data_IF_320818788284
#
_entry.id   IF_320818788284
#
_cell.length_a   1.000
_cell.length_b   1.000
_cell.length_c   1.000
_cell.angle_alpha   90.00
_cell.angle_beta   90.00
_cell.angle_gamma   90.00
#
_symmetry.space_group_name_H-M   'P 1'
#
loop_
_entity.id
_entity.type
_entity.pdbx_description
1 polymer ?
#
# COMPACT_ATOMS: atom_id res chain seq x y z
N UNK A 1 -7.74 23.77 -41.71
CA UNK A 1 -8.89 24.77 -41.18
C UNK A 1 -9.91 23.74 -40.43
N UNK A 2 -9.36 23.38 -38.79
CA UNK A 2 -10.24 22.67 -37.88
C UNK A 2 -9.05 22.38 -37.00
N UNK A 3 -8.74 24.07 -35.76
CA UNK A 3 -7.75 24.25 -34.95
C UNK A 3 -8.02 25.50 -34.08
N UNK A 4 -8.94 26.40 -34.70
CA UNK A 4 -9.36 27.69 -33.66
C UNK A 4 -10.74 27.64 -32.76
N UNK A 5 -11.41 26.83 -32.76
CA UNK A 5 -12.89 26.98 -32.25
C UNK A 5 -12.56 26.42 -31.06
N UNK A 6 -12.44 25.51 -30.41
CA UNK A 6 -12.17 25.13 -29.12
C UNK A 6 -11.83 25.91 -27.95
N UNK A 7 -11.21 27.24 -28.20
CA UNK A 7 -10.68 28.08 -26.90
C UNK A 7 -11.75 29.22 -26.88
N UNK A 8 -12.93 29.61 -27.89
CA UNK A 8 -14.06 30.64 -27.82
C UNK A 8 -14.89 30.56 -26.64
N UNK A 9 -15.46 29.36 -26.70
CA UNK A 9 -16.58 29.13 -25.43
C UNK A 9 -15.99 29.08 -24.29
N UNK A 10 -15.08 28.39 -24.37
CA UNK A 10 -14.39 28.46 -22.31
C UNK A 10 -14.39 30.12 -21.67
N UNK A 11 -13.73 30.86 -22.73
CA UNK A 11 -13.71 32.17 -22.07
C UNK A 11 -14.97 32.94 -21.71
N UNK A 12 -15.78 32.91 -22.66
CA UNK A 12 -17.29 33.03 -22.28
C UNK A 12 -18.13 32.98 -20.85
N UNK A 13 -18.27 31.61 -20.48
CA UNK A 13 -18.26 30.98 -19.26
C UNK A 13 -18.21 31.56 -18.26
N UNK A 14 -16.61 32.00 -18.36
CA UNK A 14 -15.98 32.93 -17.27
C UNK A 14 -16.42 33.99 -17.01
N UNK A 15 -16.88 34.84 -18.07
CA UNK A 15 -17.15 36.41 -18.37
C UNK A 15 -18.70 36.69 -17.89
N UNK A 16 -19.41 35.38 -18.00
CA UNK A 16 -20.95 35.53 -17.52
C UNK A 16 -20.99 35.13 -15.90
N UNK A 17 -20.00 34.47 -15.25
CA UNK A 17 -20.08 33.92 -13.79
C UNK A 17 -19.45 35.19 -13.04
N UNK A 18 -18.28 36.19 -14.02
CA UNK A 18 -18.25 37.04 -12.47
C UNK A 18 -19.05 38.72 -12.91
N UNK A 19 -20.59 38.80 -13.65
CA UNK A 19 -21.17 39.61 -13.76
C UNK A 19 -22.21 39.25 -12.39
N UNK A 20 -22.72 38.00 -12.39
CA UNK A 20 -23.87 37.88 -11.29
C UNK A 20 -23.66 38.15 -9.87
N UNK A 21 -21.74 38.40 -9.45
CA UNK A 21 -21.76 38.70 -8.06
C UNK A 21 -21.86 39.79 -7.48
N UNK A 22 -21.97 40.63 -8.00
CA UNK A 22 -21.23 42.32 -8.02
C UNK A 22 -22.32 43.38 -8.31
N UNK A 23 -23.89 42.43 -8.80
CA UNK A 23 -25.19 43.61 -8.48
C UNK A 23 -25.82 43.45 -7.36
N UNK A 24 -25.83 43.37 -6.42
CA UNK A 24 -26.98 43.86 -5.04
C UNK A 24 -26.46 44.53 -4.18
N UNK A 25 -26.37 45.96 -3.92
CA UNK A 25 -26.06 47.14 -2.75
C UNK A 25 -27.87 46.61 -2.51
N UNK A 26 -27.02 46.63 -0.53
CA UNK A 26 -27.94 47.05 0.70
C UNK A 26 -26.92 47.91 1.37
N UNK A 27 -26.49 48.93 1.21
CA UNK A 27 -27.31 49.69 1.97
C UNK A 27 -26.80 50.23 3.73
N UNK A 28 -26.01 50.70 3.54
CA UNK A 28 -25.32 51.61 4.71
C UNK A 28 -24.58 52.09 3.70
N UNK A 29 -24.81 54.09 3.33
CA UNK A 29 -23.84 54.95 3.36
C UNK A 29 -23.20 55.43 4.23
N UNK A 30 -22.31 55.42 4.21
CA UNK A 30 -21.32 56.27 5.26
C UNK A 30 -20.20 57.46 4.51
N UNK A 31 -20.34 57.99 3.47
CA UNK A 31 -19.53 58.91 2.70
C UNK A 31 -19.79 60.22 3.51
N UNK A 32 -19.10 60.58 4.77
CA UNK A 32 -19.13 62.01 4.85
C UNK A 32 -18.28 62.15 5.01
N UNK A 33 -17.94 63.33 4.31
CA UNK A 33 -16.66 64.18 3.61
C UNK A 33 -16.68 64.72 4.85
N UNK A 34 -15.68 65.20 6.11
CA UNK A 34 -15.63 66.67 6.42
C UNK A 34 -15.07 67.72 5.59
N UNK A 35 -16.47 68.49 6.37
CA UNK A 35 -16.32 69.84 5.70
C UNK A 35 -14.85 70.55 6.90
N UNK A 36 -14.78 71.47 6.40
CA UNK A 36 -13.56 72.54 7.15
C UNK A 36 -14.24 73.65 7.81
N UNK A 37 -15.12 73.76 9.02
CA UNK A 37 -15.58 74.86 9.31
C UNK A 37 -14.50 75.30 10.33
N UNK A 38 -13.83 76.62 9.74
CA UNK A 38 -13.35 77.60 11.07
C UNK A 38 -14.33 78.38 11.73
N UNK A 39 -13.75 78.91 12.76
CA UNK A 39 -14.48 79.63 13.73
C UNK A 39 -15.50 79.56 14.85
N UNK A 40 -15.18 80.32 15.75
CA UNK A 40 -16.00 80.49 16.82
C UNK A 40 -15.47 79.89 17.99
N UNK A 41 -14.60 79.94 18.61
CA UNK A 41 -14.82 80.46 20.58
C UNK A 41 -15.44 79.95 21.59
N UNK A 42 -15.65 78.86 22.26
CA UNK A 42 -15.24 79.33 23.72
C UNK A 42 -14.78 77.75 24.54
N UNK A 43 -14.53 78.69 25.97
CA UNK A 43 -13.49 77.59 26.60
C UNK A 43 -14.72 76.77 27.42
N UNK A 44 -13.85 75.46 27.43
CA UNK A 44 -14.35 74.46 28.60
C UNK A 44 -13.11 74.32 29.22
N UNK A 45 -12.87 73.78 30.61
CA UNK A 45 -11.57 73.42 31.18
C UNK A 45 -11.88 71.60 31.77
N UNK A 46 -10.78 70.71 31.66
CA UNK A 46 -10.46 69.92 31.89
C UNK A 46 -9.29 68.90 31.91
N UNK A 47 -8.58 69.62 32.71
CA UNK A 47 -7.25 69.38 33.51
C UNK A 47 -7.07 67.17 32.92
N UNK A 48 -6.20 66.86 32.14
CA UNK A 48 -5.81 65.48 31.87
C UNK A 48 -3.94 65.53 31.83
N UNK A 49 -3.44 65.59 33.00
CA UNK A 49 -1.91 65.62 32.28
C UNK A 49 -1.78 64.11 31.42
N UNK A 50 -0.90 64.60 30.51
CA UNK A 50 -0.44 63.35 29.56
C UNK A 50 0.80 63.48 29.44
N UNK A 51 1.60 62.57 29.94
CA UNK A 51 3.28 62.03 29.79
C UNK A 51 3.51 61.91 27.84
N UNK A 52 4.26 62.76 27.70
CA UNK A 52 4.60 62.64 26.06
C UNK A 52 5.58 61.10 26.26
N UNK A 53 5.13 60.20 25.66
CA UNK A 53 6.30 59.06 25.16
C UNK A 53 6.28 58.95 23.36
N UNK A 54 7.17 59.55 23.57
CA UNK A 54 7.40 59.38 21.53
C UNK A 54 7.83 58.14 21.56
N UNK A 55 6.81 57.74 20.66
CA UNK A 55 6.53 56.50 19.42
C UNK A 55 7.33 57.09 18.63
N UNK A 56 8.41 56.43 18.05
CA UNK A 56 9.00 56.50 16.97
C UNK A 56 8.73 54.84 16.41
N UNK A 57 8.09 54.89 14.84
CA UNK A 57 8.45 53.55 14.26
C UNK A 57 6.52 53.80 13.53
N UNK A 58 5.73 54.61 12.42
CA UNK A 58 4.19 53.86 12.61
C UNK A 58 4.63 54.08 10.60
N UNK A 59 5.40 52.86 10.21
CA UNK A 59 5.72 53.11 8.62
C UNK A 59 5.56 51.26 8.00
N UNK A 60 5.83 50.63 9.33
CA UNK A 60 5.99 49.12 8.59
C UNK A 60 4.25 48.35 8.67
N UNK A 61 2.98 48.97 8.98
CA UNK A 61 1.86 48.26 9.16
C UNK A 61 1.11 48.48 7.55
N UNK A 62 1.33 48.88 6.72
CA UNK A 62 0.85 49.31 5.40
C UNK A 62 1.81 48.29 4.09
N UNK A 63 2.36 47.19 4.15
CA UNK A 63 3.14 46.97 3.60
C UNK A 63 2.36 45.42 3.42
N UNK A 64 1.83 45.17 4.33
CA UNK A 64 1.80 43.58 4.59
C UNK A 64 0.00 43.38 4.02
N UNK A 65 -0.13 42.52 2.59
CA UNK A 65 -1.46 42.17 2.41
C UNK A 65 -2.60 41.35 3.47
N UNK A 66 -3.51 41.46 2.80
CA UNK A 66 -4.90 40.66 4.11
C UNK A 66 -4.35 39.25 4.40
N UNK A 67 -4.07 39.00 3.21
CA UNK A 67 -3.45 37.67 3.54
C UNK A 67 -2.40 37.16 4.34
N UNK A 68 -1.41 37.95 4.18
CA UNK A 68 -0.20 37.85 5.38
C UNK A 68 -0.67 38.53 6.74
N UNK A 69 -1.42 39.34 6.94
CA UNK A 69 -1.96 39.25 8.07
C UNK A 69 -2.89 38.77 9.00
N UNK A 70 -3.77 38.04 7.92
CA UNK A 70 -4.26 36.53 7.92
C UNK A 70 -3.83 35.60 8.98
N UNK A 71 -2.31 34.94 7.92
CA UNK A 71 -1.32 33.97 8.18
C UNK A 71 -1.06 34.75 9.52
N UNK A 72 -0.47 35.85 9.65
CA UNK A 72 0.66 36.05 11.02
C UNK A 72 -0.26 35.78 12.29
N UNK A 73 -1.32 36.20 11.90
CA UNK A 73 -2.57 35.71 13.05
C UNK A 73 -3.15 34.47 13.66
N UNK A 74 -2.95 33.54 12.65
CA UNK A 74 -3.67 32.31 12.75
C UNK A 74 -2.17 31.33 12.88
N UNK A 75 -1.06 31.86 12.28
CA UNK A 75 0.16 31.23 12.48
C UNK A 75 1.44 31.78 12.81
N UNK A 76 1.39 32.32 13.60
CA UNK A 76 2.34 33.44 13.75
C UNK A 76 4.31 32.80 13.62
N UNK A 77 4.26 31.10 14.15
CA UNK A 77 5.48 30.53 14.19
C UNK A 77 5.62 30.04 12.57
N UNK A 78 4.97 30.62 11.47
CA UNK A 78 4.98 30.41 9.98
C UNK A 78 5.96 31.78 8.98
N UNK A 79 5.88 32.66 9.81
CA UNK A 79 6.75 33.58 9.65
C UNK A 79 8.06 33.82 9.43
N UNK A 80 9.14 33.60 8.75
CA UNK A 80 10.71 33.67 8.13
C UNK A 80 10.97 35.03 9.74
N UNK A 81 11.87 34.71 10.32
CA UNK A 81 12.80 35.85 11.20
C UNK A 81 13.09 36.92 10.32
N UNK A 82 12.65 38.11 9.95
CA UNK A 82 13.28 38.79 8.77
C UNK A 82 11.99 39.89 8.42
N UNK A 83 10.88 39.24 8.16
CA UNK A 83 9.43 39.83 8.02
C UNK A 83 8.64 40.54 9.23
N UNK A 84 9.21 40.00 10.32
CA UNK A 84 8.16 40.52 11.73
C UNK A 84 8.15 42.17 11.75
N UNK A 85 6.87 42.54 11.09
CA UNK A 85 6.12 43.64 11.60
C UNK A 85 5.99 43.33 13.25
N UNK A 86 6.38 44.33 14.05
CA UNK A 86 6.56 44.29 15.37
C UNK A 86 5.80 42.93 15.94
N UNK A 87 5.97 42.91 17.48
CA UNK A 87 5.54 41.83 17.87
C UNK A 87 4.35 42.14 18.14
N UNK A 88 2.85 42.06 17.52
CA UNK A 88 2.02 41.74 18.18
C UNK A 88 2.24 41.40 19.77
N UNK A 89 1.71 42.27 20.77
CA UNK A 89 2.24 41.91 22.08
C UNK A 89 1.46 40.55 22.23
N UNK A 90 1.76 39.61 22.17
CA UNK A 90 1.69 38.03 22.66
C UNK A 90 1.41 38.19 24.17
N UNK A 91 0.07 38.74 24.70
CA UNK A 91 -0.06 38.30 25.92
C UNK A 91 -0.38 36.69 26.17
N UNK A 92 1.00 36.22 27.16
CA UNK A 92 1.32 34.95 27.26
C UNK A 92 -0.16 34.35 27.60
N UNK A 93 -1.15 34.52 28.02
CA UNK A 93 -2.52 34.36 28.70
C UNK A 93 -3.28 33.87 27.24
N UNK A 94 -3.10 34.69 26.22
CA UNK A 94 -3.97 34.79 25.01
C UNK A 94 -4.06 33.54 24.08
N UNK A 95 -4.35 32.12 24.32
CA UNK A 95 -4.09 31.27 23.42
C UNK A 95 -5.24 31.54 21.66
N UNK A 96 -4.59 31.15 20.77
CA UNK A 96 -4.98 31.73 19.71
C UNK A 96 -6.24 30.64 19.16
N UNK A 97 -7.13 30.94 18.65
CA UNK A 97 -8.20 30.60 17.78
C UNK A 97 -7.97 28.92 17.32
N UNK A 98 -6.53 28.61 17.09
CA UNK A 98 -6.54 27.69 16.70
C UNK A 98 -5.76 26.72 18.16
N UNK A 99 -5.11 26.85 18.89
CA UNK A 99 -4.72 27.03 19.98
C UNK A 99 -5.93 26.30 21.40
N UNK A 100 -6.98 26.46 20.58
CA UNK A 100 -8.68 26.44 21.36
C UNK A 100 -9.03 25.34 20.52
N UNK A 101 -8.24 24.80 19.41
CA UNK A 101 -9.37 23.45 18.97
C UNK A 101 -9.49 22.49 19.97
N UNK A 102 -10.16 21.16 19.49
CA UNK A 102 -9.51 20.22 19.81
C UNK A 102 -8.73 19.60 19.82
N UNK A 103 -8.12 18.33 20.52
CA UNK A 103 -6.56 17.32 20.24
C UNK A 103 -6.16 17.79 18.96
N UNK A 104 -7.37 16.70 18.08
CA UNK A 104 -6.90 16.33 17.21
C UNK A 104 -6.40 17.63 15.96
N UNK A 105 -7.07 18.63 16.25
CA UNK A 105 -7.25 20.03 15.29
C UNK A 105 -5.49 20.25 15.55
N UNK A 106 -5.61 20.66 16.89
CA UNK A 106 -3.93 20.48 16.91
C UNK A 106 -2.78 19.74 16.63
N UNK A 107 -2.92 18.65 16.87
CA UNK A 107 -1.84 17.81 16.17
C UNK A 107 -1.75 17.83 14.77
N UNK A 108 -3.04 17.81 13.72
CA UNK A 108 -3.16 18.00 12.21
C UNK A 108 -2.42 19.38 12.14
N UNK A 109 -2.72 20.75 13.31
CA UNK A 109 -1.97 21.99 12.40
C UNK A 109 -0.58 21.81 12.86
N UNK A 110 0.32 21.16 13.69
CA UNK A 110 1.98 20.86 13.81
C UNK A 110 2.21 20.23 13.19
N UNK A 111 1.15 19.29 12.93
CA UNK A 111 2.22 18.20 11.51
C UNK A 111 1.52 18.88 9.88
N UNK A 112 0.92 19.69 9.92
CA UNK A 112 0.52 20.43 8.59
C UNK A 112 1.95 22.03 9.05
N UNK A 113 2.30 22.36 10.02
CA UNK A 113 3.00 23.35 10.05
C UNK A 113 4.80 22.91 10.06
N UNK A 114 4.77 21.78 10.56
CA UNK A 114 5.99 20.96 9.76
C UNK A 114 6.32 20.47 8.39
N UNK A 115 5.19 20.25 8.03
CA UNK A 115 5.19 19.88 5.79
C UNK A 115 5.31 21.28 5.75
N UNK A 116 4.17 22.73 6.02
CA UNK A 116 4.39 24.18 5.04
C UNK A 116 5.58 25.00 5.55
N UNK A 117 6.35 24.68 6.57
CA UNK A 117 7.72 25.16 6.67
C UNK A 117 9.01 24.75 5.95
N UNK A 118 9.15 23.81 4.96
CA UNK A 118 10.36 23.53 4.25
C UNK A 118 10.00 22.21 3.59
N UNK A 119 10.02 22.82 2.24
CA UNK A 119 10.18 22.22 0.65
C UNK A 119 11.53 21.02 0.77
N UNK A 120 12.32 21.00 1.40
CA UNK A 120 13.45 20.07 1.14
C UNK A 120 14.36 19.18 2.19
N UNK A 121 13.68 19.18 3.70
CA UNK A 121 14.58 18.65 4.82
C UNK A 121 13.55 17.31 5.65
N UNK A 122 14.88 16.17 5.25
CA UNK A 122 14.00 14.93 6.00
C UNK A 122 13.83 14.68 7.48
N UNK A 123 14.89 15.71 8.10
CA UNK A 123 14.84 15.51 9.51
C UNK A 123 13.36 16.25 9.87
N UNK A 124 12.46 17.29 8.96
CA UNK A 124 11.69 17.78 10.10
C UNK A 124 9.70 16.74 9.32
N UNK A 125 10.09 16.11 8.27
CA UNK A 125 8.86 15.59 7.79
C UNK A 125 9.49 14.02 8.76
N UNK A 126 10.29 13.57 9.69
CA UNK A 126 10.51 12.71 10.50
C UNK A 126 9.31 13.38 11.62
N UNK A 127 10.17 14.62 12.20
CA UNK A 127 9.55 15.55 13.65
C UNK A 127 7.54 15.45 12.73
N UNK A 128 6.85 15.22 11.87
CA UNK A 128 5.57 15.26 11.77
C UNK A 128 5.08 14.01 11.75
N UNK A 129 6.01 12.13 11.70
CA UNK A 129 5.81 11.39 12.01
C UNK A 129 4.73 10.70 13.21
N UNK A 130 5.35 10.72 14.06
CA UNK A 130 4.92 10.73 15.31
C UNK A 130 3.29 11.32 15.54
N UNK A 131 3.25 12.71 15.12
CA UNK A 131 2.10 13.34 15.51
C UNK A 131 0.55 12.96 14.30
N UNK A 132 1.43 12.74 13.01
CA UNK A 132 0.32 12.03 11.89
C UNK A 132 0.30 11.03 12.71
N UNK A 133 1.13 10.35 13.10
CA UNK A 133 0.40 8.63 13.76
C UNK A 133 -0.54 8.36 14.50
N UNK A 134 -0.77 9.63 15.88
CA UNK A 134 -1.56 9.69 17.08
C UNK A 134 -3.09 10.53 16.03
N UNK A 135 -2.90 11.30 15.07
CA UNK A 135 -4.39 11.66 13.98
C UNK A 135 -5.05 10.79 13.52
N UNK A 136 -3.83 9.90 13.06
CA UNK A 136 -3.94 8.23 12.53
C UNK A 136 -4.88 7.18 13.31
N UNK A 137 -4.89 7.29 14.93
CA UNK A 137 -5.16 6.87 15.63
C UNK A 137 -6.61 7.36 16.18
N UNK A 138 -7.25 8.86 15.67
CA UNK A 138 -8.46 9.27 15.96
C UNK A 138 -9.67 8.28 15.87
N UNK A 139 -10.65 8.89 16.57
CA UNK A 139 -12.13 8.04 16.66
C UNK A 139 -13.00 8.70 15.09
N UNK A 140 -12.53 9.87 14.63
CA UNK A 140 -13.21 10.68 14.09
C UNK A 140 -12.49 10.35 12.86
N UNK A 141 -13.21 9.63 11.52
CA UNK A 141 -12.39 9.15 10.22
C UNK A 141 -12.02 10.52 9.11
N UNK A 142 -12.49 11.52 9.60
CA UNK A 142 -12.42 12.60 8.41
C UNK A 142 -10.73 12.87 9.05
N UNK A 143 -10.57 13.14 10.45
CA UNK A 143 -9.17 13.42 11.02
C UNK A 143 -8.11 12.21 10.46
N UNK A 144 -8.42 10.67 10.51
CA UNK A 144 -7.76 9.82 9.94
C UNK A 144 -7.40 9.93 8.52
N UNK A 145 -8.79 10.13 7.48
CA UNK A 145 -8.69 10.63 5.94
C UNK A 145 -7.75 11.45 6.00
N UNK A 146 -7.41 12.70 6.55
CA UNK A 146 -6.83 13.73 6.37
C UNK A 146 -5.49 13.48 6.68
N UNK A 147 -5.49 12.64 7.95
CA UNK A 147 -3.70 12.81 7.76
C UNK A 147 -2.96 11.38 7.09
N UNK A 148 -4.18 10.81 6.70
CA UNK A 148 -3.54 8.95 5.70
C UNK A 148 -3.17 9.93 4.11
N UNK A 149 -4.21 11.43 3.99
CA UNK A 149 -3.60 12.13 2.32
C UNK A 149 -2.26 12.41 2.62
N UNK A 150 -2.27 13.22 3.84
CA UNK A 150 -0.95 13.90 4.24
C UNK A 150 0.53 13.08 4.18
N UNK A 151 0.58 11.65 4.91
CA UNK A 151 1.19 10.65 4.49
C UNK A 151 1.57 10.06 3.21
N UNK A 152 0.32 10.11 2.16
CA UNK A 152 0.71 9.53 1.31
C UNK A 152 1.01 10.91 0.36
N UNK A 153 1.06 12.08 0.30
CA UNK A 153 1.78 13.15 -0.49
C UNK A 153 3.24 13.24 0.08
N UNK A 154 3.72 12.99 1.22
CA UNK A 154 5.09 12.60 1.67
C UNK A 154 5.86 12.22 -0.01
N UNK A 155 6.48 12.72 -0.65
CA UNK A 155 7.40 11.77 -1.40
C UNK A 155 8.43 11.57 -0.48
N UNK A 156 9.05 10.51 -0.17
CA UNK A 156 10.31 10.55 0.39
C UNK A 156 11.43 10.64 -0.20
N UNK A 157 12.25 12.10 0.12
CA UNK A 157 13.02 12.25 -0.49
C UNK A 157 14.25 11.39 0.20
N UNK A 158 14.14 11.23 1.47
CA UNK A 158 15.61 10.29 1.87
C UNK A 158 14.59 9.15 2.73
N UNK A 159 15.09 8.14 2.96
CA UNK A 159 15.28 6.61 3.20
C UNK A 159 14.61 6.24 4.41
N UNK A 160 14.58 7.57 5.51
CA UNK A 160 14.54 7.53 6.88
C UNK A 160 13.03 7.94 6.76
N UNK A 161 12.65 9.01 6.05
CA UNK A 161 10.99 9.48 6.05
C UNK A 161 10.53 8.29 5.04
N UNK A 162 11.19 7.53 4.13
CA UNK A 162 10.26 6.76 3.65
C UNK A 162 10.09 5.95 4.49
N UNK A 163 10.81 5.13 5.22
CA UNK A 163 10.83 4.30 6.37
C UNK A 163 9.64 4.81 7.43
N UNK A 164 9.56 5.30 8.28
CA UNK A 164 8.88 6.35 8.75
C UNK A 164 7.15 6.03 8.16
N UNK A 165 7.43 6.79 7.19
CA UNK A 165 5.75 6.65 6.32
C UNK A 165 5.16 5.78 6.17
N UNK A 166 6.00 4.19 5.77
CA UNK A 166 5.95 3.22 5.54
C UNK A 166 5.51 2.22 6.99
N UNK A 167 5.95 2.32 7.87
CA UNK A 167 5.80 2.17 9.15
C UNK A 167 4.31 2.78 9.77
N UNK A 168 4.01 3.79 9.29
CA UNK A 168 2.59 4.57 9.92
C UNK A 168 1.75 3.61 9.12
N UNK A 169 1.66 3.60 8.12
CA UNK A 169 1.00 3.11 7.11
C UNK A 169 0.84 0.88 7.10
N UNK A 170 1.39 1.22 7.90
CA UNK A 170 1.47 -0.53 8.40
C UNK A 170 0.96 -0.17 9.59
N UNK A 171 1.20 0.66 10.59
CA UNK A 171 0.28 0.48 12.08
C UNK A 171 -0.74 0.58 11.60
N UNK A 172 -1.79 1.66 10.93
CA UNK A 172 -2.93 1.81 10.52
C UNK A 172 -3.30 0.76 9.18
N UNK A 173 -3.01 -0.28 9.08
CA UNK A 173 -3.18 -1.39 8.41
C UNK A 173 -4.13 -2.78 9.26
N UNK A 174 -3.91 -2.17 10.66
CA UNK A 174 -4.45 -3.33 11.44
C UNK A 174 -5.55 -2.91 11.81
N UNK A 175 -6.42 -2.24 11.15
CA UNK A 175 -7.50 -1.72 11.70
C UNK A 175 -8.32 -1.29 10.19
N UNK A 176 -9.60 -1.43 10.51
CA UNK A 176 -10.36 -1.11 9.23
C UNK A 176 -10.70 -0.15 8.84
N UNK A 177 -10.82 0.86 9.63
CA UNK A 177 -11.08 2.31 9.64
C UNK A 177 -9.60 2.69 8.72
N UNK A 178 -8.75 2.47 9.19
CA UNK A 178 -6.82 2.92 8.52
C UNK A 178 -6.68 2.02 7.65
N UNK A 179 -7.17 0.74 7.02
CA UNK A 179 -7.36 0.50 5.96
C UNK A 179 -8.31 1.02 5.12
N UNK A 180 -9.65 1.46 4.99
CA UNK A 180 -10.00 2.78 4.21
C UNK A 180 -9.55 3.57 4.08
N UNK A 181 -8.96 4.34 4.98
CA UNK A 181 -8.51 5.51 4.90
C UNK A 181 -7.23 5.69 4.41
N UNK A 182 -6.02 4.64 3.86
CA UNK A 182 -5.08 4.20 3.39
C UNK A 182 -5.54 3.76 1.66
N UNK A 183 -6.70 3.09 1.43
CA UNK A 183 -7.11 2.90 -0.09
C UNK A 183 -7.77 4.39 -0.76
N UNK A 184 -8.72 5.12 0.20
CA UNK A 184 -9.10 6.29 -0.12
C UNK A 184 -8.16 7.50 -0.40
N UNK A 185 -7.15 7.53 0.77
CA UNK A 185 -6.03 8.25 0.16
C UNK A 185 -5.11 7.76 -1.00
N UNK A 186 -5.74 7.00 -1.95
CA UNK A 186 -4.99 6.58 -2.86
C UNK A 186 -3.13 6.05 -2.58
N UNK A 187 -3.44 5.23 -1.10
CA UNK A 187 -2.24 4.98 -0.80
C UNK A 187 -1.55 3.10 -1.20
N UNK A 188 -2.26 2.96 -2.43
CA UNK A 188 -1.77 1.24 -3.14
C UNK A 188 -0.79 1.47 -4.11
N UNK A 189 -1.04 2.77 -5.42
CA UNK A 189 -0.06 2.88 -5.58
C UNK A 189 1.50 3.90 -4.90
N UNK A 190 1.49 4.31 -4.06
CA UNK A 190 2.16 4.45 -3.22
C UNK A 190 3.21 3.77 -2.63
N UNK A 191 2.33 2.50 -2.37
CA UNK A 191 2.76 0.92 -1.45
C UNK A 191 3.99 0.49 -2.49
N UNK A 192 2.80 0.46 -3.56
CA UNK A 192 3.36 -0.40 -4.73
C UNK A 192 4.79 0.22 -5.49
N UNK A 193 5.25 1.62 -5.12
CA UNK A 193 6.42 2.30 -5.71
C UNK A 193 7.72 1.90 -4.32
N UNK A 194 6.90 1.54 -2.93
CA UNK A 194 7.89 0.99 -1.94
C UNK A 194 8.16 -0.39 -2.26
N UNK A 195 7.48 -1.00 -2.99
CA UNK A 195 8.46 -2.27 -3.18
C UNK A 195 9.65 -2.26 -3.84
N UNK A 196 10.15 -0.79 -4.74
CA UNK A 196 11.51 -0.91 -5.47
C UNK A 196 12.45 -0.35 -4.33
N UNK A 197 11.98 -0.74 -3.18
CA UNK A 197 12.92 0.33 -2.26
C UNK A 197 14.42 -0.07 -2.12
N UNK A 198 15.85 0.16 -1.88
CA UNK A 198 16.59 -0.76 -1.29
C UNK A 198 16.68 -0.66 -0.04
N UNK A 199 15.79 -0.45 0.74
CA UNK A 199 15.82 -0.64 2.20
C UNK A 199 15.11 -1.88 2.33
N UNK A 200 15.25 -2.56 3.19
CA UNK A 200 14.33 -4.15 3.22
C UNK A 200 13.25 -4.07 4.49
N UNK A 201 13.69 -2.46 5.37
CA UNK A 201 12.24 -2.41 6.74
C UNK A 201 10.88 -1.67 5.48
N UNK A 202 11.37 -0.72 4.68
CA UNK A 202 10.69 -0.02 3.75
C UNK A 202 9.66 -1.37 2.49
N UNK A 203 10.42 -2.26 2.15
CA UNK A 203 9.75 -3.38 1.69
C UNK A 203 9.07 -4.23 2.40
N UNK A 204 9.51 -4.86 3.69
CA UNK A 204 8.50 -5.31 4.39
C UNK A 204 7.42 -4.35 5.27
N UNK A 205 7.44 -3.39 5.59
CA UNK A 205 6.18 -2.82 5.98
C UNK A 205 5.57 -2.38 4.59
N UNK A 206 5.74 -1.89 3.46
CA UNK A 206 4.92 -1.89 2.44
C UNK A 206 4.49 -3.46 1.75
N UNK A 207 5.14 -4.47 1.93
CA UNK A 207 4.11 -5.56 1.55
C UNK A 207 2.76 -6.18 2.65
N UNK A 208 3.93 -5.92 3.76
CA UNK A 208 2.65 -6.35 4.92
C UNK A 208 1.59 -5.39 4.81
N UNK A 209 1.59 -4.17 4.49
CA UNK A 209 0.48 -3.16 4.28
C UNK A 209 -0.85 -3.55 3.27
N UNK A 210 0.00 -3.83 2.04
CA UNK A 210 -0.24 -4.13 1.18
C UNK A 210 -1.34 -5.59 0.96
N UNK A 211 -0.40 -6.38 1.75
CA UNK A 211 -1.03 -7.68 2.13
C UNK A 211 -2.24 -7.42 3.44
N UNK A 212 -2.29 -6.71 4.29
CA UNK A 212 -4.10 -5.98 5.03
C UNK A 212 -4.62 -6.10 4.12
N UNK A 213 -4.24 -5.17 2.97
CA UNK A 213 -5.57 -4.33 2.19
C UNK A 213 -5.78 -5.80 1.06
N UNK A 214 -5.73 -6.01 0.66
CA UNK A 214 -5.45 -7.60 0.13
C UNK A 214 -6.35 -8.27 0.50
N UNK A 215 -6.19 -8.49 1.91
CA UNK A 215 -7.18 -9.72 2.88
C UNK A 215 -8.42 -9.51 3.23
N UNK A 216 -8.15 -7.47 3.66
CA UNK A 216 -9.30 -6.68 4.39
C UNK A 216 -10.16 -5.83 4.01
N UNK A 217 -9.66 -4.67 2.85
CA UNK A 217 -9.90 -3.99 1.87
C UNK A 217 -10.57 -4.41 0.65
N UNK A 218 -12.14 -4.35 0.36
CA UNK A 218 -12.63 -4.47 -0.41
C UNK A 218 -12.65 -3.28 -1.90
N UNK A 219 -12.08 -3.92 -3.11
CA UNK A 219 -11.55 -3.21 -3.83
C UNK A 219 -9.73 -3.34 -4.45
N UNK A 220 -9.18 -3.70 -3.11
CA UNK A 220 -7.69 -3.30 -3.27
C UNK A 220 -6.95 -4.26 -4.11
N UNK A 221 -7.63 -5.60 -4.01
CA UNK A 221 -6.99 -6.48 -5.40
C UNK A 221 -7.47 -5.77 -6.88
N UNK A 222 -8.28 -5.20 -7.14
CA UNK A 222 -8.39 -4.25 -8.03
C UNK A 222 -7.46 -3.21 -8.83
N UNK A 223 -7.51 -2.41 -7.77
CA UNK A 223 -6.67 -1.13 -7.53
C UNK A 223 -5.13 -1.61 -7.41
N UNK A 224 -4.61 -2.83 -6.87
CA UNK A 224 -3.47 -3.11 -7.27
C UNK A 224 -2.90 -3.70 -8.22
N UNK A 225 -3.77 -4.56 -8.88
CA UNK A 225 -3.19 -4.96 -10.50
C UNK A 225 -3.48 -3.66 -11.64
N UNK A 226 -4.17 -2.65 -11.52
CA UNK A 226 -3.98 -1.39 -11.96
C UNK A 226 -2.85 -0.77 -11.22
N UNK A 227 -1.90 -0.56 -10.22
CA UNK A 227 -1.01 0.09 -10.36
C UNK A 227 0.08 -0.86 -10.29
N UNK A 228 0.31 -1.64 -11.30
CA UNK A 228 0.93 -2.66 -11.84
C UNK A 228 1.94 -3.05 -10.68
N UNK A 229 1.08 -3.95 -9.45
CA UNK A 229 1.68 -4.39 -8.67
C UNK A 229 2.39 -5.77 -8.33
N UNK A 230 2.28 -6.10 -9.35
CA UNK A 230 2.12 -7.66 -9.79
C UNK A 230 3.34 -7.92 -10.50
N UNK A 231 4.03 -6.95 -11.27
CA UNK A 231 5.35 -6.65 -12.01
C UNK A 231 6.68 -6.53 -11.02
N UNK A 232 5.80 -5.64 -9.41
CA UNK A 232 6.87 -5.28 -8.61
C UNK A 232 6.50 -6.27 -7.50
N UNK A 233 5.63 -7.54 -7.35
CA UNK A 233 6.02 -8.04 -6.14
C UNK A 233 6.44 -9.25 -6.63
N UNK A 234 6.91 -9.84 -7.85
CA UNK A 234 7.26 -11.24 -8.59
C UNK A 234 8.67 -10.85 -8.54
N UNK A 235 9.40 -9.98 -8.51
CA UNK A 235 11.13 -10.12 -8.42
C UNK A 235 10.88 -9.91 -6.58
N UNK A 236 10.29 -9.70 -6.12
CA UNK A 236 10.47 -9.68 -4.79
C UNK A 236 10.43 -11.29 -4.30
N UNK A 237 10.97 -12.34 -5.06
CA UNK A 237 10.50 -13.71 -4.52
C UNK A 237 12.16 -13.85 -4.79
N UNK A 238 12.98 -13.27 -5.11
CA UNK A 238 14.32 -13.40 -5.10
C UNK A 238 15.22 -13.17 -3.77
N UNK A 239 14.60 -12.69 -2.96
CA UNK A 239 14.94 -11.82 -1.48
C UNK A 239 15.12 -13.24 -0.57
N UNK A 240 15.98 -13.63 0.64
CA UNK A 240 16.11 -14.24 1.18
C UNK A 240 15.34 -14.80 2.11
N UNK A 241 14.44 -13.74 2.52
CA UNK A 241 13.72 -13.66 4.31
C UNK A 241 12.35 -14.44 4.17
N UNK A 242 12.79 -16.09 4.69
CA UNK A 242 11.30 -16.41 4.20
C UNK A 242 10.37 -16.71 4.95
N UNK A 243 9.84 -15.26 5.97
CA UNK A 243 9.15 -14.77 6.41
C UNK A 243 8.19 -13.57 5.68
N UNK A 244 9.09 -12.52 4.85
CA UNK A 244 9.03 -11.76 3.88
C UNK A 244 8.51 -12.73 2.33
N UNK A 245 8.87 -13.35 2.36
CA UNK A 245 8.34 -14.27 0.90
C UNK A 245 7.41 -15.14 1.20
N UNK A 246 6.90 -15.22 2.60
CA UNK A 246 5.53 -15.98 2.98
C UNK A 246 4.35 -14.60 2.66
N UNK A 247 4.46 -13.43 3.16
CA UNK A 247 3.93 -12.81 2.65
C UNK A 247 3.86 -12.39 1.41
N UNK A 248 5.15 -12.07 0.70
CA UNK A 248 5.02 -12.28 -1.05
C UNK A 248 4.49 -13.06 -1.41
N UNK A 249 4.18 -14.35 -1.18
CA UNK A 249 3.10 -15.66 -1.77
C UNK A 249 2.14 -15.11 -1.76
N UNK A 250 1.89 -15.01 -0.46
CA UNK A 250 0.64 -15.06 -0.13
C UNK A 250 -0.34 -13.57 -1.18
N UNK A 251 0.17 -12.63 -1.31
CA UNK A 251 -0.43 -11.93 -1.71
C UNK A 251 -0.25 -12.01 -3.64
N UNK A 252 0.75 -12.86 -4.12
CA UNK A 252 0.37 -13.32 -5.47
C UNK A 252 -0.94 -14.49 -5.69
N UNK A 253 -1.11 -15.11 -4.53
CA UNK A 253 -2.43 -15.94 -4.45
C UNK A 253 -3.51 -15.31 -4.46
N UNK A 254 -3.63 -13.92 -3.38
CA UNK A 254 -4.88 -13.34 -3.62
C UNK A 254 -4.92 -12.63 -5.11
N UNK A 255 -3.84 -12.39 -5.65
CA UNK A 255 -4.26 -11.58 -6.57
C UNK A 255 -4.24 -12.28 -8.04
N UNK A 256 -3.64 -13.67 -7.90
CA UNK A 256 -4.30 -14.80 -9.28
C UNK A 256 -5.65 -15.68 -9.17
N UNK A 257 -5.99 -15.46 -7.99
CA UNK A 257 -7.24 -16.27 -7.47
C UNK A 257 -8.10 -16.48 -8.59
N UNK A 258 -8.29 -16.88 -9.71
CA UNK A 258 -9.59 -16.41 -10.48
C UNK A 258 -9.32 -15.51 -11.73
N UNK A 259 -8.51 -15.05 -11.56
CA UNK A 259 -8.12 -13.90 -12.71
C UNK A 259 -6.70 -14.30 -13.66
N UNK A 260 -7.11 -14.57 -14.58
CA UNK A 260 -6.66 -15.06 -16.12
C UNK A 260 -5.04 -13.48 -15.49
N UNK A 261 -5.24 -12.75 -15.89
CA UNK A 261 -4.08 -11.54 -16.42
C UNK A 261 -3.34 -11.57 -15.34
N UNK A 262 -3.80 -11.68 -14.05
CA UNK A 262 -2.78 -11.79 -13.10
C UNK A 262 -1.60 -12.90 -13.14
N UNK A 263 -2.37 -14.02 -13.78
CA UNK A 263 -1.43 -15.39 -13.62
C UNK A 263 -0.03 -15.40 -14.98
N UNK A 264 -0.93 -14.41 -15.93
CA UNK A 264 0.25 -14.23 -17.29
C UNK A 264 1.15 -13.36 -17.04
N UNK A 265 0.72 -12.58 -15.94
CA UNK A 265 1.82 -11.15 -15.89
C UNK A 265 3.04 -11.93 -14.65
N UNK A 266 2.57 -12.71 -13.98
CA UNK A 266 3.25 -13.83 -13.04
C UNK A 266 4.44 -14.21 -13.85
N UNK A 267 3.87 -14.83 -15.07
CA UNK A 267 4.49 -15.55 -16.13
C UNK A 267 5.40 -14.52 -16.68
N UNK A 268 4.96 -13.93 -17.00
CA UNK A 268 5.88 -12.79 -17.78
C UNK A 268 7.21 -12.31 -17.28
N UNK A 269 7.06 -12.21 -15.70
CA UNK A 269 8.45 -11.89 -15.14
C UNK A 269 8.95 -12.82 -14.04
N UNK A 270 8.79 -14.63 -14.64
CA UNK A 270 9.64 -15.33 -14.02
C UNK A 270 9.39 -15.86 -12.91
N UNK A 271 7.65 -15.81 -12.66
CA UNK A 271 6.79 -16.23 -11.39
C UNK A 271 7.35 -17.77 -11.00
N UNK A 272 6.98 -18.51 -12.27
CA UNK A 272 6.99 -20.18 -12.11
C UNK A 272 8.56 -20.58 -11.22
N UNK A 273 9.73 -20.11 -12.51
CA UNK A 273 10.57 -20.66 -11.64
C UNK A 273 11.17 -20.23 -10.34
N UNK A 274 11.08 -18.60 -10.29
CA UNK A 274 11.22 -18.35 -8.87
C UNK A 274 10.76 -19.10 -7.44
N UNK A 275 9.29 -19.70 -7.72
CA UNK A 275 8.36 -19.95 -6.98
C UNK A 275 8.57 -21.60 -6.89
N UNK A 276 9.28 -22.15 -8.32
CA UNK A 276 10.05 -23.79 -7.69
C UNK A 276 10.99 -23.81 -7.47
N UNK A 277 12.06 -22.59 -7.47
CA UNK A 277 13.31 -22.35 -6.72
C UNK A 277 13.04 -22.34 -5.06
N UNK A 278 12.03 -21.62 -4.36
CA UNK A 278 11.35 -21.41 -3.36
C UNK A 278 10.96 -22.91 -2.82
N UNK A 279 10.48 -23.89 -3.64
CA UNK A 279 9.82 -24.87 -2.93
C UNK A 279 11.37 -25.96 -2.99
N UNK A 280 12.39 -25.88 -3.57
CA UNK A 280 13.46 -26.63 -3.53
C UNK A 280 14.18 -26.27 -2.36
N UNK A 281 14.14 -25.11 -1.98
CA UNK A 281 15.67 -24.28 -1.44
C UNK A 281 15.41 -23.91 0.37
N UNK A 282 14.17 -24.22 0.36
CA UNK A 282 13.32 -23.78 1.86
C UNK A 282 12.72 -24.48 2.42
N UNK A 283 12.59 -24.86 4.16
CA UNK A 283 11.97 -25.60 4.73
C UNK A 283 11.44 -24.90 5.50
N UNK A 284 10.84 -23.64 5.44
CA UNK A 284 9.82 -22.94 6.42
C UNK A 284 8.35 -23.38 6.13
N UNK A 285 7.50 -24.12 6.67
CA UNK A 285 6.81 -24.61 6.36
C UNK A 285 5.34 -23.51 5.99
N UNK A 286 5.14 -22.66 6.49
CA UNK A 286 4.41 -21.49 6.15
C UNK A 286 4.86 -20.79 4.57
N UNK A 287 5.91 -20.70 4.08
CA UNK A 287 6.55 -20.36 2.93
C UNK A 287 5.88 -21.50 1.87
N UNK A 288 6.68 -22.24 2.04
CA UNK A 288 6.30 -23.69 1.19
C UNK A 288 4.60 -23.95 0.79
N UNK A 289 3.97 -23.92 2.20
CA UNK A 289 2.58 -23.54 2.20
C UNK A 289 1.86 -22.74 1.29
N UNK A 290 2.14 -21.39 1.53
CA UNK A 290 1.89 -20.20 0.55
C UNK A 290 2.65 -20.21 -0.90
N UNK A 291 3.81 -20.45 -0.96
CA UNK A 291 4.00 -20.98 -2.10
C UNK A 291 3.05 -22.00 -3.25
N UNK A 292 2.98 -23.23 -2.46
CA UNK A 292 2.10 -24.33 -3.26
C UNK A 292 0.80 -23.76 -3.65
N UNK A 293 0.21 -22.76 -3.22
CA UNK A 293 -1.30 -22.00 -3.34
C UNK A 293 -0.70 -21.21 -4.70
N UNK A 294 0.00 -21.04 -4.20
CA UNK A 294 0.33 -19.98 -5.79
C UNK A 294 0.52 -20.77 -7.21
N UNK A 295 1.50 -21.79 -6.61
CA UNK A 295 1.45 -22.74 -8.07
C UNK A 295 0.00 -23.67 -8.30
N UNK A 296 -0.72 -23.88 -7.30
CA UNK A 296 -1.86 -24.41 -7.60
C UNK A 296 -2.84 -23.71 -8.29
N UNK A 297 -2.87 -22.37 -8.28
CA UNK A 297 -3.61 -21.21 -8.91
C UNK A 297 -3.21 -21.40 -10.45
N UNK A 298 -1.73 -21.56 -10.26
CA UNK A 298 -1.21 -21.27 -11.45
C UNK A 298 -1.11 -22.51 -12.65
N UNK A 299 -1.26 -23.64 -11.99
CA UNK A 299 -1.02 -24.95 -12.84
C UNK A 299 -2.10 -25.20 -13.77
N UNK A 300 -4.02 -24.44 -13.58
CA UNK A 300 -4.97 -24.58 -14.00
C UNK A 300 -4.72 -23.63 -15.38
N UNK A 301 -3.46 -22.64 -15.18
CA UNK A 301 -3.29 -22.14 -16.23
C UNK A 301 -2.37 -22.89 -17.15
N UNK A 302 -3.09 -23.01 -18.94
CA UNK A 302 -2.58 -23.27 -19.92
C UNK A 302 -1.00 -23.17 -20.02
N UNK A 303 -0.95 -21.62 -20.28
CA UNK A 303 0.54 -21.07 -20.25
C UNK A 303 1.41 -21.58 -19.19
N UNK A 304 0.91 -21.17 -18.21
CA UNK A 304 1.69 -21.47 -16.67
C UNK A 304 2.25 -22.40 -16.40
N UNK A 305 1.15 -23.84 -16.72
CA UNK A 305 1.59 -25.29 -16.76
C UNK A 305 2.71 -25.79 -17.08
N UNK A 306 3.11 -25.32 -18.57
CA UNK A 306 4.09 -25.63 -19.24
C UNK A 306 5.75 -25.43 -18.45
N UNK A 307 5.06 -23.85 -18.43
CA UNK A 307 6.27 -23.26 -17.54
C UNK A 307 6.96 -24.07 -16.15
N UNK A 308 5.86 -23.89 -15.27
CA UNK A 308 6.22 -24.90 -13.90
C UNK A 308 6.91 -25.93 -14.57
N UNK A 309 6.50 -27.09 -15.57
CA UNK A 309 6.81 -28.18 -15.65
C UNK A 309 8.38 -27.83 -16.02
N UNK A 310 8.55 -27.05 -17.10
CA UNK A 310 10.45 -26.98 -17.33
C UNK A 310 10.77 -25.82 -16.66
N UNK A 311 10.36 -25.67 -15.48
CA UNK A 311 11.50 -25.25 -13.87
C UNK A 311 11.15 -26.49 -13.18
N UNK A 312 11.07 -27.78 -13.53
CA UNK A 312 10.66 -28.80 -12.75
C UNK A 312 9.89 -28.84 -11.90
N UNK A 313 8.84 -28.26 -11.41
CA UNK A 313 7.55 -27.78 -10.62
C UNK A 313 7.38 -29.28 -9.72
N UNK A 314 7.34 -30.71 -10.90
CA UNK A 314 6.93 -31.88 -10.12
C UNK A 314 8.21 -32.58 -9.38
N UNK A 315 9.22 -32.28 -9.83
CA UNK A 315 10.02 -33.00 -8.51
C UNK A 315 9.99 -32.10 -7.14
N UNK A 316 10.25 -30.72 -7.64
CA UNK A 316 10.10 -29.67 -6.00
C UNK A 316 8.85 -30.06 -5.52
N UNK A 317 8.03 -29.90 -5.62
CA UNK A 317 6.41 -30.40 -5.16
C UNK A 317 6.39 -31.71 -4.30
N UNK A 318 7.17 -32.46 -5.29
CA UNK A 318 7.28 -34.55 -4.68
C UNK A 318 8.05 -34.54 -3.57
N UNK A 319 9.02 -33.31 -2.76
CA UNK A 319 9.75 -33.32 -2.15
C UNK A 319 9.04 -33.09 -0.71
N UNK A 320 7.85 -32.79 -1.07
CA UNK A 320 7.02 -32.28 0.13
C UNK A 320 5.88 -33.40 0.73
N UNK A 321 5.94 -33.98 -0.07
CA UNK A 321 4.67 -35.55 -0.03
C UNK A 321 4.41 -36.20 1.53
N UNK A 322 6.23 -36.15 1.60
CA UNK A 322 6.41 -37.06 3.53
C UNK A 322 6.73 -36.62 4.62
N UNK A 323 6.12 -35.17 4.37
CA UNK A 323 6.47 -34.11 5.51
C UNK A 323 5.36 -34.41 6.55
N UNK A 324 4.66 -33.83 7.51
CA UNK A 324 3.98 -33.74 8.64
C UNK A 324 2.97 -32.51 8.12
N UNK A 325 2.86 -31.61 7.21
CA UNK A 325 2.12 -30.55 7.14
C UNK A 325 0.83 -31.50 6.09
N UNK A 326 0.21 -31.95 6.71
CA UNK A 326 -1.29 -31.78 5.65
C UNK A 326 -1.46 -31.02 4.76
N UNK A 327 -2.22 -30.27 5.25
CA UNK A 327 -2.13 -28.80 4.54
C UNK A 327 -1.18 -28.15 3.18
N UNK A 328 -0.07 -28.45 3.48
CA UNK A 328 1.07 -28.56 2.37
C UNK A 328 0.91 -29.55 1.14
N UNK A 329 1.19 -31.10 2.11
CA UNK A 329 1.19 -32.57 0.98
C UNK A 329 -0.42 -32.50 0.06
N UNK A 330 -1.03 -31.96 0.55
CA UNK A 330 -2.67 -32.17 0.06
C UNK A 330 -2.48 -30.60 -1.24
N UNK A 331 -2.09 -29.81 -0.55
CA UNK A 331 -1.91 -28.66 -1.73
C UNK A 331 -0.79 -28.86 -3.06
N UNK A 332 0.33 -29.95 -3.08
CA UNK A 332 1.44 -30.60 -3.84
C UNK A 332 1.00 -31.59 -4.49
N UNK A 333 -0.12 -32.21 -4.08
CA UNK A 333 -0.83 -32.93 -4.48
C UNK A 333 -2.04 -32.82 -5.51
N UNK A 334 -3.19 -31.91 -5.30
CA UNK A 334 -3.54 -30.84 -6.32
C UNK A 334 -2.91 -30.33 -7.56
N UNK A 335 -1.87 -29.80 -6.64
CA UNK A 335 -1.05 -29.21 -8.07
C UNK A 335 -0.10 -29.85 -8.87
N UNK A 336 0.53 -30.92 -8.76
CA UNK A 336 1.15 -32.67 -9.17
C UNK A 336 -0.14 -33.11 -10.12
N UNK A 337 -1.41 -33.39 -9.62
CA UNK A 337 -2.25 -33.81 -10.52
C UNK A 337 -2.57 -32.42 -11.67
N UNK A 338 -2.94 -31.60 -11.46
CA UNK A 338 -2.52 -30.21 -12.16
C UNK A 338 -2.08 -30.63 -13.44
N UNK A 339 -0.59 -30.62 -13.06
CA UNK A 339 0.59 -30.28 -14.11
C UNK A 339 0.63 -32.09 -14.73
N UNK A 340 0.36 -32.74 -14.58
CA UNK A 340 0.69 -34.21 -14.59
C UNK A 340 0.72 -34.74 -16.09
N UNK A 341 -0.33 -34.09 -16.56
CA UNK A 341 -0.78 -33.98 -18.03
C UNK A 341 0.36 -33.70 -18.97
N UNK A 342 1.06 -32.34 -18.62
CA UNK A 342 1.92 -31.83 -19.16
C UNK A 342 2.98 -32.31 -19.14
N UNK A 343 3.66 -33.58 -17.87
CA UNK A 343 4.62 -33.57 -17.25
C UNK A 343 4.97 -35.07 -17.94
N UNK A 344 4.23 -35.97 -18.84
CA UNK A 344 4.75 -37.35 -19.42
C UNK A 344 5.82 -37.42 -19.83
N UNK A 345 6.86 -36.25 -20.33
CA UNK A 345 8.25 -36.53 -20.91
C UNK A 345 9.32 -36.42 -20.11
N UNK A 346 8.95 -35.72 -18.95
CA UNK A 346 9.45 -35.21 -17.56
C UNK A 346 10.73 -36.20 -17.39
N UNK A 347 11.91 -35.82 -16.50
CA UNK A 347 12.79 -37.06 -16.33
C UNK A 347 12.91 -36.62 -14.66
N UNK A 348 13.93 -37.56 -13.92
CA UNK A 348 14.22 -37.49 -12.95
C UNK A 348 12.81 -37.40 -12.05
N UNK A 349 11.70 -38.23 -12.44
CA UNK A 349 10.48 -38.63 -11.84
C UNK A 349 10.38 -40.24 -10.35
N UNK A 350 11.52 -40.30 -10.83
CA UNK A 350 12.22 -42.50 -10.13
C UNK A 350 11.48 -41.97 -8.47
N UNK A 351 11.88 -41.11 -7.68
CA UNK A 351 11.62 -40.63 -6.59
C UNK A 351 10.24 -39.65 -6.57
N UNK A 352 9.41 -39.29 -6.94
CA UNK A 352 7.90 -39.01 -7.13
C UNK A 352 7.38 -40.40 -7.68
N UNK A 353 7.23 -40.62 -8.21
CA UNK A 353 6.93 -42.09 -8.33
C UNK A 353 6.87 -42.86 -7.56
N UNK A 354 7.77 -43.24 -7.20
CA UNK A 354 7.90 -44.15 -5.52
C UNK A 354 7.21 -43.88 -4.66
N UNK A 355 7.00 -42.17 -4.00
CA UNK A 355 6.27 -41.93 -2.92
C UNK A 355 4.86 -42.40 -3.56
N UNK A 356 4.59 -41.55 -4.68
CA UNK A 356 2.84 -41.91 -5.21
C UNK A 356 2.71 -43.32 -4.97
N UNK A 357 3.45 -44.26 -5.52
CA UNK A 357 2.66 -45.38 -5.12
C UNK A 357 3.04 -45.91 -3.72
N UNK A 358 3.41 -45.49 -2.74
CA UNK A 358 3.69 -45.79 -1.64
C UNK A 358 2.19 -45.29 -1.21
N UNK A 359 1.82 -43.89 -1.59
CA UNK A 359 0.72 -43.48 -1.12
C UNK A 359 -0.72 -43.92 -1.72
N UNK A 360 -1.03 -44.91 -2.16
CA UNK A 360 -1.83 -45.87 -2.82
C UNK A 360 -2.27 -47.17 -1.64
N UNK A 361 -1.50 -47.12 -0.30
CA UNK A 361 -1.68 -47.48 0.47
C UNK A 361 -1.96 -46.71 1.59
N UNK A 362 -2.87 -44.96 1.35
CA UNK A 362 -2.83 -44.41 2.05
C UNK A 362 -4.79 -44.58 2.65
N UNK A 363 -5.10 -44.49 3.55
CA UNK A 363 -6.65 -44.71 4.51
C UNK A 363 -6.73 -43.33 3.83
N UNK A 364 -6.76 -42.18 3.28
CA UNK A 364 -7.09 -40.86 2.82
C UNK A 364 -7.32 -41.14 1.67
N UNK A 365 -9.12 -41.25 1.43
CA UNK A 365 -9.74 -41.09 0.16
C UNK A 365 -9.08 -39.89 -0.99
N UNK A 366 -8.60 -38.50 -0.13
CA UNK A 366 -8.35 -37.33 -1.28
C UNK A 366 -6.74 -37.62 -1.77
N UNK A 367 -6.20 -38.12 -0.90
CA UNK A 367 -4.85 -38.72 -1.09
C UNK A 367 -4.34 -39.70 -2.23
N UNK A 368 -5.22 -40.41 -2.08
CA UNK A 368 -4.92 -41.60 -2.92
C UNK A 368 -5.92 -41.16 -4.32
N UNK A 369 -7.17 -40.78 -4.13
CA UNK A 369 -7.68 -39.69 -5.71
C UNK A 369 -6.96 -39.23 -6.09
N UNK A 370 -5.37 -38.66 -5.60
CA UNK A 370 -4.96 -37.62 -6.33
C UNK A 370 -3.63 -38.66 -6.77
N UNK A 371 -3.32 -39.17 -5.94
CA UNK A 371 -1.83 -40.44 -6.20
C UNK A 371 -2.09 -41.22 -7.31
N UNK A 372 -3.47 -42.24 -7.52
CA UNK A 372 -3.85 -42.36 -9.36
C UNK A 372 -3.88 -41.64 -10.33
N UNK A 373 -5.17 -40.48 -9.79
CA UNK A 373 -4.84 -39.63 -11.15
C UNK A 373 -3.70 -39.32 -11.42
N UNK A 374 -2.87 -38.73 -10.73
CA UNK A 374 -1.01 -38.16 -10.92
C UNK A 374 -0.30 -39.59 -11.91
N UNK A 375 -0.37 -40.79 -11.34
CA UNK A 375 0.34 -42.16 -12.04
C UNK A 375 -0.57 -42.13 -13.29
N UNK A 376 -1.89 -42.37 -13.29
CA UNK A 376 -2.48 -42.40 -14.72
C UNK A 376 -1.84 -41.55 -15.20
N UNK A 377 -1.88 -40.32 -15.50
CA UNK A 377 -1.50 -39.52 -16.67
C UNK A 377 -0.20 -39.89 -16.52
N UNK A 378 1.03 -39.46 -15.47
CA UNK A 378 2.24 -39.83 -15.92
C UNK A 378 2.71 -41.19 -16.46
N UNK A 379 1.60 -42.35 -16.54
CA UNK A 379 1.83 -43.42 -17.21
C UNK A 379 1.53 -43.45 -18.79
N UNK A 380 0.86 -42.49 -18.83
CA UNK A 380 -0.38 -42.55 -20.48
C UNK A 380 1.14 -42.05 -20.97
N UNK A 381 1.23 -43.49 -22.09
CA UNK A 381 2.21 -43.34 -23.65
C UNK A 381 3.61 -42.60 -23.32
N UNK A 382 4.46 -43.83 -21.40
CA UNK A 382 5.25 -43.42 -21.14
C UNK A 382 5.73 -44.69 -20.78
N UNK A 383 6.37 -45.64 -21.97
CA UNK A 383 6.74 -47.25 -21.10
C UNK A 383 7.75 -47.08 -19.87
N UNK A 384 8.56 -46.11 -20.12
CA UNK A 384 9.32 -45.92 -19.61
C UNK A 384 8.89 -45.92 -17.72
N UNK A 385 8.31 -45.03 -17.60
CA UNK A 385 7.45 -44.64 -16.21
C UNK A 385 6.37 -45.96 -15.82
N UNK A 386 5.90 -46.94 -16.93
CA UNK A 386 4.98 -47.67 -17.12
C UNK A 386 5.87 -49.06 -16.28
N UNK A 387 7.10 -49.42 -16.94
CA UNK A 387 7.72 -49.96 -16.10
C UNK A 387 8.35 -49.83 -14.68
N UNK A 388 8.61 -48.67 -14.68
CA UNK A 388 8.92 -48.20 -13.20
C UNK A 388 7.85 -47.98 -12.24
N UNK A 389 6.98 -48.10 -12.55
CA UNK A 389 5.45 -48.27 -11.99
C UNK A 389 5.03 -49.86 -11.40
N UNK A 390 5.18 -50.15 -12.18
CA UNK A 390 5.01 -51.11 -12.52
C UNK A 390 6.01 -52.87 -11.41
N UNK A 391 7.60 -52.42 -11.84
CA UNK A 391 8.04 -52.94 -11.00
C UNK A 391 7.99 -52.39 -9.31
N UNK A 392 7.91 -51.64 -9.09
CA UNK A 392 7.73 -51.39 -7.46
C UNK A 392 6.43 -51.86 -6.91
N UNK A 393 5.59 -51.58 -7.99
CA UNK A 393 4.19 -52.04 -7.58
C UNK A 393 4.35 -53.56 -7.03
N UNK A 394 4.85 -54.42 -8.23
CA UNK A 394 4.92 -55.69 -7.84
C UNK A 394 5.66 -55.88 -6.57
N UNK A 395 7.09 -55.08 -6.28
CA UNK A 395 7.67 -55.36 -4.72
C UNK A 395 6.97 -54.88 -3.55
N UNK A 396 5.67 -54.00 -3.96
CA UNK A 396 5.13 -53.44 -2.64
C UNK A 396 4.12 -54.53 -2.55
N UNK A 397 3.62 -55.49 -3.84
CA UNK A 397 2.34 -56.11 -3.05
C UNK A 397 3.25 -57.18 -2.91
N UNK A 398 4.46 -57.99 -2.87
CA UNK A 398 5.29 -58.89 -2.38
C UNK A 398 5.61 -59.12 -0.96
N UNK A 399 4.84 -57.57 -0.32
CA UNK A 399 5.19 -57.14 0.67
C UNK A 399 3.92 -58.11 1.69
N UNK A 400 4.11 -58.80 2.68
CA UNK A 400 2.92 -59.30 3.44
C UNK A 400 2.26 -58.71 4.25
N UNK A 401 2.45 -57.31 4.52
CA UNK A 401 2.05 -56.15 4.90
C UNK A 401 1.48 -55.60 4.66
N UNK A 402 1.55 -55.04 3.02
CA UNK A 402 0.98 -54.14 2.37
C UNK A 402 -0.84 -54.28 2.08
N UNK A 403 -1.42 -53.19 2.64
CA UNK A 403 -3.01 -53.22 1.87
C UNK A 403 -3.24 -52.76 0.61
N UNK A 404 -1.97 -53.43 -0.21
CA UNK A 404 -2.91 -53.37 -1.85
C UNK A 404 -4.11 -54.19 -2.47
N UNK A 405 -4.34 -54.97 -1.64
CA UNK A 405 -5.35 -55.78 -2.46
C UNK A 405 -6.87 -55.59 -2.87
N UNK A 406 -6.59 -54.28 -2.94
CA UNK A 406 -8.24 -53.94 -3.20
C UNK A 406 -7.97 -52.67 -4.71
N UNK A 407 -6.94 -52.95 -5.40
CA UNK A 407 -6.65 -52.11 -6.76
C UNK A 407 -6.93 -53.71 -8.14
#
# INVERSE_FOLDING_TARGET
MEMMSIEADSVVKVAEWQQTYYATDSGIQSGATTVQDDESSTEYSGNKKYTNSTTTGTEAQYSLTRAQRVRAAMFPETLVEGEAAMPVQSDPSQQSNVQRLAEPSQLLKTALVHLINYQDDAELATRAVPELTKLLGDEDPVVVNKAAMIVNQLTPTDMETARCTASVLHSLSHQREGLLAIFKAGGIPALVRMLSSPVESVLFYGITTLHNLLLHQEGAKMAVRLADGLQRIVPLLKKSNPKFLAITTDCLQLLSYGNQESKLIILANGGPECLVFIMRNYNYEKLLWTTSRVLKVLSVCPSNKPAIVEAGGMQALGQHLTGSSQRLIQNCLWTLRNLSDAATKQEGLDGLLQILVTQLGSDDVNMLTCATGILSNLTCNNSRIQTHTLTYTSSVLACPDCKLDRL
#
